data_IF_944476717916
#
_entry.id   IF_944476717916
#
_cell.length_a   1.000
_cell.length_b   1.000
_cell.length_c   1.000
_cell.angle_alpha   90.00
_cell.angle_beta   90.00
_cell.angle_gamma   90.00
#
_symmetry.space_group_name_H-M   'P 1'
#
loop_
_entity.id
_entity.type
_entity.pdbx_description
1 polymer ?
#
# COMPACT_ATOMS: atom_id res chain seq x y z
N UNK A 1 -41.33 -7.64 13.14
CA UNK A 1 -40.14 -7.58 11.88
C UNK A 1 -38.99 -7.02 12.26
N UNK A 2 -38.10 -8.05 12.34
CA UNK A 2 -36.99 -7.62 12.82
C UNK A 2 -36.37 -6.86 12.04
N UNK A 3 -35.61 -5.62 12.71
CA UNK A 3 -35.05 -4.16 12.36
C UNK A 3 -33.69 -4.73 12.12
N UNK A 4 -33.25 -5.01 10.73
CA UNK A 4 -32.05 -5.58 9.95
C UNK A 4 -31.03 -4.39 10.41
N UNK A 5 -29.96 -5.10 11.22
CA UNK A 5 -28.90 -4.48 11.87
C UNK A 5 -28.79 -3.39 10.50
N UNK A 6 -27.66 -2.21 10.56
CA UNK A 6 -26.97 -1.24 9.80
C UNK A 6 -25.72 -2.14 8.90
N UNK A 7 -24.91 -2.84 9.90
CA UNK A 7 -24.31 -3.41 9.70
C UNK A 7 -24.52 -4.71 8.62
N UNK A 8 -25.39 -5.84 8.75
CA UNK A 8 -26.15 -6.78 7.92
C UNK A 8 -26.92 -6.67 6.65
N UNK A 9 -27.62 -5.27 6.86
CA UNK A 9 -27.59 -4.80 5.96
C UNK A 9 -26.99 -4.13 4.63
N UNK A 10 -25.64 -3.34 5.36
CA UNK A 10 -24.55 -3.38 4.17
C UNK A 10 -24.14 -4.45 3.74
N UNK A 11 -24.04 -5.58 4.71
CA UNK A 11 -23.23 -6.94 3.93
C UNK A 11 -23.90 -7.47 3.06
N UNK A 12 -25.23 -7.18 2.74
CA UNK A 12 -26.24 -7.76 1.98
C UNK A 12 -25.89 -7.43 0.57
N UNK A 13 -25.83 -5.65 0.78
CA UNK A 13 -25.64 -4.95 -0.01
C UNK A 13 -24.11 -4.95 -0.51
N UNK A 14 -23.27 -5.26 -0.35
CA UNK A 14 -21.73 -5.64 -0.81
C UNK A 14 -21.89 -6.58 -1.38
N UNK A 15 -22.78 -7.95 -0.87
CA UNK A 15 -22.68 -9.10 -1.75
C UNK A 15 -23.46 -9.24 -2.75
N UNK A 16 -24.27 -8.22 -2.80
CA UNK A 16 -25.46 -7.66 -4.40
C UNK A 16 -24.67 -7.73 -5.39
N UNK A 17 -23.74 -6.46 -4.47
CA UNK A 17 -22.28 -5.06 -5.36
C UNK A 17 -21.35 -6.41 -5.83
N UNK A 18 -21.09 -7.25 -5.60
CA UNK A 18 -20.15 -8.28 -5.43
C UNK A 18 -20.36 -8.75 -6.24
N UNK A 19 -21.27 -9.68 -6.51
CA UNK A 19 -22.08 -10.64 -7.73
C UNK A 19 -22.87 -10.10 -8.95
N UNK A 20 -23.49 -9.03 -8.63
CA UNK A 20 -24.10 -8.42 -9.56
C UNK A 20 -23.59 -7.83 -11.34
N UNK A 21 -24.32 -7.87 -12.29
CA UNK A 21 -23.78 -7.32 -13.32
C UNK A 21 -23.56 -5.80 -13.62
N UNK A 22 -23.18 -5.37 -14.18
CA UNK A 22 -23.34 -4.01 -14.53
C UNK A 22 -23.90 -3.03 -14.22
N UNK A 23 -25.04 -3.40 -14.80
CA UNK A 23 -26.68 -2.82 -14.67
C UNK A 23 -26.91 -2.58 -13.29
N UNK A 24 -26.85 -4.14 -12.59
CA UNK A 24 -27.40 -4.08 -10.91
C UNK A 24 -26.50 -3.23 -10.01
N UNK A 25 -24.84 -3.20 -10.79
CA UNK A 25 -24.06 -2.52 -9.75
C UNK A 25 -24.46 -0.86 -9.77
N UNK A 26 -24.49 -0.46 -10.83
CA UNK A 26 -24.62 0.84 -11.35
C UNK A 26 -26.12 1.49 -10.30
N UNK A 27 -27.59 0.26 -10.19
CA UNK A 27 -28.59 0.61 -9.60
C UNK A 27 -27.81 0.71 -7.89
N UNK A 28 -27.33 -0.32 -7.51
CA UNK A 28 -26.60 -0.26 -5.82
C UNK A 28 -25.65 1.23 -5.64
N UNK A 29 -25.67 1.69 -6.43
CA UNK A 29 -24.56 2.77 -6.49
C UNK A 29 -25.78 3.76 -6.45
N UNK A 30 -26.65 4.21 -6.64
CA UNK A 30 -27.33 5.16 -7.57
C UNK A 30 -28.39 5.17 -6.03
N UNK A 31 -28.88 3.77 -5.73
CA UNK A 31 -29.47 3.31 -4.33
C UNK A 31 -28.76 4.13 -2.73
N UNK A 32 -27.52 4.06 -3.13
CA UNK A 32 -26.40 4.45 -2.33
C UNK A 32 -26.25 6.00 -2.25
N UNK A 33 -26.39 6.34 -3.18
CA UNK A 33 -26.53 8.41 -3.12
C UNK A 33 -28.06 8.70 -2.78
N UNK A 34 -28.87 8.29 -3.13
CA UNK A 34 -30.50 8.62 -2.85
C UNK A 34 -30.43 8.09 -1.30
N UNK A 35 -30.02 7.16 -0.70
CA UNK A 35 -30.50 7.15 0.46
C UNK A 35 -29.67 7.49 1.78
N UNK A 36 -28.00 7.31 1.57
CA UNK A 36 -27.32 7.69 2.25
C UNK A 36 -26.14 8.93 2.09
N UNK A 37 -26.52 9.92 0.57
CA UNK A 37 -25.63 11.44 0.26
C UNK A 37 -24.44 10.56 -0.16
N UNK A 38 -24.34 10.01 -0.43
CA UNK A 38 -22.32 9.16 -0.33
C UNK A 38 -22.36 9.44 -1.75
N UNK A 39 -21.28 10.24 -2.46
CA UNK A 39 -21.15 10.27 -3.72
C UNK A 39 -20.40 8.97 -4.25
N UNK A 40 -21.27 8.81 -5.52
CA UNK A 40 -20.54 7.13 -6.41
C UNK A 40 -19.16 6.85 -6.40
N UNK A 41 -18.40 7.76 -6.40
CA UNK A 41 -17.06 7.12 -5.90
C UNK A 41 -16.43 6.58 -4.69
N UNK A 42 -17.14 7.17 -3.65
CA UNK A 42 -16.92 6.46 -2.64
C UNK A 42 -17.81 5.37 -1.53
N UNK A 43 -18.83 5.45 -2.54
CA UNK A 43 -20.07 4.01 -2.41
C UNK A 43 -19.13 3.09 -3.17
N UNK A 44 -18.50 3.29 -4.58
CA UNK A 44 -17.58 1.93 -4.96
C UNK A 44 -16.47 1.74 -4.11
N UNK A 45 -15.69 2.77 -3.72
CA UNK A 45 -14.51 2.48 -2.61
C UNK A 45 -14.61 1.43 -1.40
N UNK A 46 -16.34 1.59 -0.75
CA UNK A 46 -17.00 0.92 0.27
C UNK A 46 -17.01 -0.22 0.10
N UNK A 47 -17.95 -0.43 -0.99
CA UNK A 47 -18.49 -2.04 -1.80
C UNK A 47 -17.36 -2.93 -2.60
N UNK A 48 -16.23 -2.09 -3.01
CA UNK A 48 -15.10 -2.99 -3.86
C UNK A 48 -14.15 -3.61 -2.63
N UNK A 49 -13.93 -5.20 -3.15
CA UNK A 49 -13.18 -5.18 -1.84
C UNK A 49 -11.71 -4.56 -1.68
N UNK A 50 -11.05 -3.84 -0.95
CA UNK A 50 -10.08 -3.95 -0.52
C UNK A 50 -9.17 -4.34 -1.03
N UNK A 51 -8.15 -3.62 -1.98
CA UNK A 51 -6.95 -4.38 -2.28
C UNK A 51 -6.69 -4.01 -0.93
N UNK A 52 -6.18 -5.35 0.27
CA UNK A 52 -5.51 -5.27 0.96
C UNK A 52 -4.83 -4.75 0.38
N UNK A 53 -4.05 -3.44 1.21
CA UNK A 53 -3.20 -2.82 0.97
C UNK A 53 -1.53 -3.85 0.39
N UNK A 54 -0.66 -3.83 -0.36
CA UNK A 54 0.36 -4.41 -0.56
C UNK A 54 -0.20 -5.59 -1.35
N UNK A 55 0.12 -5.87 -2.54
CA UNK A 55 0.24 -6.75 -3.16
C UNK A 55 1.32 -7.67 -2.33
N UNK A 56 1.24 -8.76 -1.89
CA UNK A 56 1.75 -9.89 -1.23
C UNK A 56 3.01 -10.12 -2.16
N UNK A 57 4.40 -9.53 -1.70
CA UNK A 57 5.66 -10.62 -2.23
C UNK A 57 5.45 -10.37 -3.47
N UNK A 58 4.64 -8.95 -4.60
CA UNK A 58 4.80 -9.34 -5.56
C UNK A 58 6.24 -8.89 -6.73
N UNK A 59 6.49 -10.08 -7.02
CA UNK A 59 8.21 -10.28 -7.32
C UNK A 59 8.42 -8.25 -7.56
N UNK A 60 9.33 -7.65 -7.63
CA UNK A 60 9.44 -6.45 -7.73
C UNK A 60 9.78 -5.76 -9.17
N UNK A 61 9.20 -4.90 -9.70
CA UNK A 61 8.58 -4.67 -11.06
C UNK A 61 10.00 -4.17 -11.19
N UNK A 62 10.78 -4.51 -12.37
CA UNK A 62 12.45 -3.74 -12.53
C UNK A 62 13.29 -4.91 -12.52
N UNK A 63 14.49 -4.42 -13.13
CA UNK A 63 15.35 -5.47 -13.08
C UNK A 63 16.24 -5.84 -11.59
N UNK A 64 16.47 -6.90 -11.35
CA UNK A 64 17.12 -7.26 -9.75
C UNK A 64 18.15 -6.40 -9.09
N UNK A 65 18.29 -5.86 -7.66
CA UNK A 65 18.59 -4.71 -7.83
C UNK A 65 20.17 -4.74 -7.61
N UNK A 66 21.05 -4.06 -7.83
CA UNK A 66 23.31 -4.25 -8.26
C UNK A 66 23.28 -4.46 -6.41
N UNK A 67 22.90 -4.01 -5.87
CA UNK A 67 23.34 -3.86 -4.64
C UNK A 67 22.46 -4.35 -3.50
N UNK A 68 21.83 -5.39 -3.64
CA UNK A 68 21.26 -6.51 -2.80
C UNK A 68 21.84 -6.96 -1.95
N UNK A 69 23.06 -6.70 -1.32
CA UNK A 69 23.73 -7.60 -0.79
C UNK A 69 23.48 -7.40 0.85
N UNK A 70 22.99 -8.45 1.59
CA UNK A 70 22.61 -7.57 3.05
C UNK A 70 23.65 -7.36 4.01
N UNK A 71 25.01 -7.93 3.84
CA UNK A 71 26.73 -7.28 4.25
C UNK A 71 26.88 -5.72 3.64
N UNK A 72 26.72 -5.50 2.49
CA UNK A 72 27.06 -3.99 1.87
C UNK A 72 25.92 -3.16 2.65
N UNK A 73 24.46 -3.60 2.82
CA UNK A 73 23.94 -2.57 2.93
C UNK A 73 23.40 -2.55 4.60
N UNK A 74 24.43 -3.17 5.35
CA UNK A 74 24.02 -3.37 6.57
C UNK A 74 25.81 -2.34 7.07
N UNK A 75 26.73 -2.52 6.22
CA UNK A 75 28.20 -1.40 6.40
C UNK A 75 27.46 -0.11 6.37
N UNK A 76 26.71 0.15 4.87
CA UNK A 76 26.53 1.40 4.22
C UNK A 76 25.26 2.22 5.16
N UNK A 77 24.68 0.93 6.18
CA UNK A 77 23.74 1.99 6.96
C UNK A 77 24.32 2.12 8.45
N UNK A 78 25.50 1.38 8.67
CA UNK A 78 26.55 1.71 9.85
C UNK A 78 27.21 3.14 9.75
N UNK A 79 27.62 2.98 8.85
CA UNK A 79 28.81 4.56 8.27
C UNK A 79 27.60 5.82 8.10
N UNK A 80 26.14 5.45 7.65
CA UNK A 80 25.63 6.83 7.11
C UNK A 80 24.87 6.73 9.09
N UNK A 81 25.14 6.03 9.85
CA UNK A 81 24.41 6.40 11.04
C UNK A 81 25.58 7.10 11.75
N UNK A 82 26.84 7.01 11.61
CA UNK A 82 28.18 7.48 12.58
C UNK A 82 28.71 8.75 11.89
N UNK A 83 28.08 8.49 10.81
CA UNK A 83 28.30 10.25 9.57
C UNK A 83 26.80 11.23 10.04
N UNK A 84 26.00 10.69 11.15
CA UNK A 84 25.29 11.75 11.59
C UNK A 84 24.33 12.26 10.31
N UNK A 85 23.65 10.24 9.76
CA UNK A 85 22.89 10.88 8.54
C UNK A 85 23.43 11.32 7.44
N UNK A 86 24.38 11.39 7.17
CA UNK A 86 25.34 12.95 6.23
C UNK A 86 24.80 12.06 4.57
N UNK A 87 24.11 13.87 3.92
CA UNK A 87 24.01 13.10 2.66
C UNK A 87 24.86 12.66 1.72
N UNK A 88 24.04 11.63 0.72
CA UNK A 88 24.47 10.88 -0.12
C UNK A 88 25.71 11.48 -1.14
N UNK A 89 26.04 12.85 -1.25
CA UNK A 89 26.73 13.95 -1.70
C UNK A 89 28.03 13.83 -1.11
N UNK A 90 27.59 14.16 0.28
CA UNK A 90 28.51 14.25 0.96
C UNK A 90 29.46 12.91 1.57
N UNK A 91 28.70 11.84 1.70
CA UNK A 91 29.08 10.50 2.38
C UNK A 91 29.71 10.27 0.99
N UNK A 92 29.65 10.04 -0.56
CA UNK A 92 30.27 9.71 -1.05
C UNK A 92 31.76 10.51 -1.11
N UNK A 93 31.66 11.28 -0.79
CA UNK A 93 33.17 12.34 -0.69
C UNK A 93 34.11 11.67 0.67
N UNK A 94 33.45 11.69 1.90
CA UNK A 94 34.27 10.66 2.61
C UNK A 94 34.39 9.55 2.56
N UNK A 95 33.77 8.69 1.43
CA UNK A 95 33.81 7.28 1.52
C UNK A 95 35.04 6.48 1.73
N UNK A 96 36.37 7.23 0.98
CA UNK A 96 37.48 7.28 1.02
C UNK A 96 38.41 6.92 2.54
N UNK A 97 37.68 7.57 3.45
CA UNK A 97 38.47 7.63 4.92
C UNK A 97 37.34 6.78 5.69
N UNK A 98 36.62 6.28 5.32
CA UNK A 98 35.28 5.27 6.35
C UNK A 98 35.13 3.97 6.05
N UNK A 99 35.92 3.32 4.53
CA UNK A 99 36.30 2.19 4.06
C UNK A 99 37.24 1.49 4.67
N UNK A 100 38.20 1.67 5.28
CA UNK A 100 39.24 0.94 6.60
C UNK A 100 37.96 0.68 7.82
N UNK A 101 37.29 1.28 8.41
CA UNK A 101 36.84 1.35 9.05
C UNK A 101 36.01 0.21 9.41
N UNK A 102 35.37 -0.32 8.13
CA UNK A 102 34.03 -1.32 7.47
C UNK A 102 34.55 -2.29 7.51
N UNK A 103 36.15 -2.56 6.65
CA UNK A 103 36.48 -4.10 6.03
C UNK A 103 37.36 -4.74 7.31
N UNK A 104 37.17 -4.44 8.52
CA UNK A 104 37.74 -4.81 9.88
C UNK A 104 36.63 -6.07 9.92
#
# INVERSE_FOLDING_TARGET
>A
MRSIGKEEWFHRVKDRYRKGSRIQKSQILDELQDLHGIHRKAAIRLLSPQKRGRKLEGKKRGPKSKYDNPTFLKALRLIWKETDYMSSKLLHSAMEEWIPFVEQ
#
